data_IF_040938337812
#
_entry.id   IF_040938337812
#
_cell.length_a   1.000
_cell.length_b   1.000
_cell.length_c   1.000
_cell.angle_alpha   90.00
_cell.angle_beta   90.00
_cell.angle_gamma   90.00
#
_symmetry.space_group_name_H-M   'P 1'
#
loop_
_entity.id
_entity.type
_entity.pdbx_description
1 polymer ?
#
# COMPACT_ATOMS: atom_id res chain seq x y z
N UNK A 1 4.65 16.19 -13.93
CA UNK A 1 5.81 14.99 -14.97
C UNK A 1 5.18 13.96 -15.15
N UNK A 2 4.92 13.35 -16.05
CA UNK A 2 4.67 12.01 -16.42
C UNK A 2 5.44 10.83 -16.00
N UNK A 3 4.78 10.12 -15.36
CA UNK A 3 6.01 8.66 -14.79
C UNK A 3 6.40 7.84 -15.56
N UNK A 4 7.37 7.58 -15.22
CA UNK A 4 8.44 6.44 -16.43
C UNK A 4 7.57 5.30 -16.75
N UNK A 5 7.22 4.69 -17.76
CA UNK A 5 6.83 3.51 -17.45
C UNK A 5 8.16 2.63 -17.27
N UNK A 6 8.50 1.63 -16.75
CA UNK A 6 9.32 1.10 -16.34
C UNK A 6 8.99 -0.62 -15.85
N UNK A 7 9.31 -1.61 -16.51
CA UNK A 7 9.91 -2.94 -16.71
C UNK A 7 8.70 -3.30 -15.26
N UNK A 8 7.99 -4.46 -15.49
CA UNK A 8 7.45 -5.86 -15.42
C UNK A 8 6.95 -5.38 -13.70
N UNK A 9 6.31 -4.29 -13.34
CA UNK A 9 5.70 -4.13 -12.21
C UNK A 9 4.74 -3.65 -12.41
N UNK A 10 3.74 -4.11 -11.45
CA UNK A 10 1.90 -3.31 -11.31
C UNK A 10 2.33 -1.96 -10.85
N UNK A 11 2.34 -0.66 -11.33
CA UNK A 11 2.21 0.22 -10.37
C UNK A 11 0.88 1.01 -10.41
N UNK A 12 0.19 1.17 -8.96
CA UNK A 12 -0.98 1.73 -9.06
C UNK A 12 -0.92 3.07 -7.83
N UNK A 13 -1.78 4.24 -8.67
CA UNK A 13 -1.82 6.15 -7.56
C UNK A 13 -3.05 5.23 -7.09
N UNK A 14 -3.01 5.49 -5.53
CA UNK A 14 -4.36 5.58 -5.11
C UNK A 14 -4.44 6.66 -4.03
N UNK A 15 -5.02 7.73 -4.28
CA UNK A 15 -4.63 8.83 -3.83
C UNK A 15 -5.49 9.41 -2.59
N UNK A 16 -5.38 9.95 -1.40
CA UNK A 16 -5.93 9.97 -0.27
C UNK A 16 -7.08 11.01 -0.71
N UNK A 17 -8.32 10.96 -1.17
CA UNK A 17 -9.53 11.85 -1.39
C UNK A 17 -10.04 12.40 -0.30
N UNK A 18 -9.94 11.58 1.07
CA UNK A 18 -10.76 12.17 2.11
C UNK A 18 -10.75 11.13 2.74
N UNK A 19 -11.20 10.13 2.61
CA UNK A 19 -11.41 8.99 3.43
C UNK A 19 -10.46 8.40 3.28
N UNK A 20 -9.72 8.24 4.51
CA UNK A 20 -8.00 7.49 4.46
C UNK A 20 -8.25 6.04 4.95
N UNK A 21 -9.72 5.26 5.59
CA UNK A 21 -9.43 3.70 5.47
C UNK A 21 -10.19 3.38 4.53
N UNK A 22 -11.29 4.19 3.76
CA UNK A 22 -12.00 3.44 2.61
C UNK A 22 -10.47 3.47 1.11
N UNK A 23 -9.54 4.38 1.16
CA UNK A 23 -8.60 4.34 0.54
C UNK A 23 -7.63 3.09 1.05
N UNK A 24 -7.17 2.55 2.16
CA UNK A 24 -6.70 1.50 2.96
C UNK A 24 -7.24 0.49 2.22
N UNK A 25 -8.50 0.15 2.47
CA UNK A 25 -9.06 -1.07 2.03
C UNK A 25 -9.32 -1.18 0.80
N UNK A 26 -9.38 -0.42 -0.03
CA UNK A 26 -8.78 -0.69 -1.72
C UNK A 26 -7.43 -1.31 -1.83
N UNK A 27 -5.91 0.02 -1.33
CA UNK A 27 -5.02 -0.84 -1.33
C UNK A 27 -5.30 -2.16 -0.79
N UNK A 28 -5.80 -2.93 0.64
CA UNK A 28 -5.90 -4.57 0.61
C UNK A 28 -6.48 -5.49 0.46
N UNK A 29 -7.55 -4.82 -0.70
CA UNK A 29 -8.02 -6.03 -1.73
C UNK A 29 -7.43 -5.75 -2.53
N UNK A 30 -6.32 -4.61 -3.14
CA UNK A 30 -4.96 -4.84 -4.20
C UNK A 30 -4.38 -6.21 -4.05
N UNK A 31 -3.44 -5.76 -2.30
CA UNK A 31 -2.67 -6.45 -1.91
C UNK A 31 -2.85 -8.20 -1.42
N UNK A 32 -4.68 -8.47 -1.52
CA UNK A 32 -4.92 -9.81 -1.48
C UNK A 32 -5.11 -9.88 -2.69
N UNK A 33 -5.55 -9.63 -3.82
CA UNK A 33 -5.66 -9.99 -4.93
C UNK A 33 -4.20 -10.14 -6.19
N UNK A 34 -3.65 -9.67 -5.74
CA UNK A 34 -1.51 -10.04 -6.18
C UNK A 34 -0.94 -10.75 -5.29
N UNK A 35 -1.85 -11.52 -4.26
CA UNK A 35 -1.33 -12.70 -3.15
C UNK A 35 0.11 -12.16 -2.49
N UNK A 36 0.13 -10.79 -1.81
CA UNK A 36 0.85 -10.28 -1.44
C UNK A 36 1.62 -10.91 -0.03
N UNK A 37 2.87 -11.10 -0.09
CA UNK A 37 3.44 -11.95 1.06
C UNK A 37 3.69 -10.81 2.03
N UNK A 38 4.56 -9.98 1.61
CA UNK A 38 4.97 -8.60 2.59
C UNK A 38 4.93 -7.03 2.15
N UNK A 39 4.67 -6.53 2.82
CA UNK A 39 4.47 -5.16 2.66
C UNK A 39 6.08 -4.01 3.31
N UNK A 40 6.56 -3.44 2.22
CA UNK A 40 7.61 -2.74 2.18
C UNK A 40 6.94 -1.10 1.79
N UNK A 41 7.26 -0.79 3.43
CA UNK A 41 7.03 0.83 3.13
C UNK A 41 8.31 2.15 3.21
N UNK A 42 8.38 1.97 1.94
CA UNK A 42 9.80 2.80 0.91
C UNK A 42 9.80 4.54 1.63
N UNK A 43 9.81 4.90 2.54
CA UNK A 43 9.31 6.31 2.88
C UNK A 43 7.60 6.48 2.88
N UNK A 44 7.31 6.12 3.42
CA UNK A 44 5.56 6.30 2.91
C UNK A 44 5.61 6.60 3.94
N UNK A 45 4.89 8.22 3.98
CA UNK A 45 4.48 9.30 4.69
C UNK A 45 3.28 9.33 5.69
N UNK A 46 2.77 8.35 5.09
CA UNK A 46 0.88 7.90 5.53
C UNK A 46 1.54 6.93 6.96
N UNK A 47 0.43 7.31 8.17
CA UNK A 47 0.29 6.40 9.07
C UNK A 47 -0.45 5.28 8.43
N UNK A 48 0.04 3.92 9.20
CA UNK A 48 -1.07 3.65 8.90
C UNK A 48 -2.37 3.02 10.14
N UNK A 49 -3.82 2.39 9.68
CA UNK A 49 -4.36 2.19 10.47
C UNK A 49 -4.10 1.14 10.78
N UNK A 50 -5.25 0.91 12.30
CA UNK A 50 -4.97 -0.28 13.02
C UNK A 50 -5.75 -1.69 12.06
N UNK A 51 -6.56 -1.35 11.52
CA UNK A 51 -6.94 -2.46 10.36
C UNK A 51 -5.89 -2.67 9.25
N UNK A 52 -5.55 -2.00 8.85
CA UNK A 52 -4.42 -2.07 7.67
C UNK A 52 -3.07 -3.14 8.45
N UNK A 53 -2.74 -2.68 9.57
CA UNK A 53 -1.72 -3.61 10.08
C UNK A 53 -2.35 -4.73 10.96
N UNK A 54 -3.50 -5.04 11.27
CA UNK A 54 -4.13 -6.38 11.55
C UNK A 54 -4.42 -7.52 10.53
N UNK A 55 -4.14 -6.98 8.60
CA UNK A 55 -4.16 -7.68 7.85
C UNK A 55 -3.30 -8.40 7.83
N UNK A 56 -1.98 -7.81 7.94
CA UNK A 56 -0.52 -8.08 7.94
C UNK A 56 0.07 -7.97 8.85
N UNK A 57 -0.01 -9.01 9.56
CA UNK A 57 0.46 -9.02 11.39
C UNK A 57 2.13 -9.53 11.13
N UNK A 58 2.97 -8.88 11.39
CA UNK A 58 4.59 -9.06 11.40
C UNK A 58 5.02 -9.63 9.90
N UNK A 59 3.99 -8.48 8.66
CA UNK A 59 4.47 -8.32 7.40
C UNK A 59 4.67 -7.12 6.89
N UNK A 60 4.84 -6.45 7.46
CA UNK A 60 5.47 -5.22 7.21
C UNK A 60 6.72 -4.62 7.64
N UNK A 61 7.50 -3.89 6.46
CA UNK A 61 8.44 -3.63 7.09
C UNK A 61 8.83 -1.77 6.33
N UNK A 62 9.06 -0.93 7.42
CA UNK A 62 9.14 0.16 7.49
C UNK A 62 10.82 0.91 7.32
N UNK A 63 10.83 1.34 6.11
CA UNK A 63 12.39 2.22 6.07
C UNK A 63 11.92 4.01 6.65
N UNK A 64 12.52 4.36 6.99
CA UNK A 64 12.75 5.94 7.33
C UNK A 64 14.38 6.33 6.73
#
# INVERSE_FOLDING_TARGET
MPWPCRRGYIFVHEPIAGNKAEQERRILARLAEERVDLVVLARYMQILTGDFVAAYPNRIINIH
#
